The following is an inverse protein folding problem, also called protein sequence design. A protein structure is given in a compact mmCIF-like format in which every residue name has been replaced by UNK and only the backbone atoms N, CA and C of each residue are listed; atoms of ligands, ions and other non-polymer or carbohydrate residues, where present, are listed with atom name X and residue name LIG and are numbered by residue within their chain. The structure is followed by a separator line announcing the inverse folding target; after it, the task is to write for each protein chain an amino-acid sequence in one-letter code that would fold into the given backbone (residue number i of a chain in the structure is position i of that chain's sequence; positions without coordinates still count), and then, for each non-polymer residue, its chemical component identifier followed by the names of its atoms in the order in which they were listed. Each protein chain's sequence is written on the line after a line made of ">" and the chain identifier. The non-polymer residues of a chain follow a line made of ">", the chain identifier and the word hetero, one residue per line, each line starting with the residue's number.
data_IF_092559965960
#
_entry.id   IF_092559965960
#
_cell.length_a   1.000
_cell.length_b   1.000
_cell.length_c   1.000
_cell.angle_alpha   90.00
_cell.angle_beta   90.00
_cell.angle_gamma   90.00
#
_symmetry.space_group_name_H-M   'P 1'
#
loop_
_entity.id
_entity.type
_entity.pdbx_description
1 polymer ?
#
# COMPACT_ATOMS: atom_id res chain seq x y z
N UNK A 1 22.73 20.73 7.52
CA UNK A 1 22.66 21.58 9.41
C UNK A 1 22.88 22.75 9.90
N UNK A 2 23.19 23.63 8.69
CA UNK A 2 23.03 25.74 8.25
C UNK A 2 21.49 25.54 8.40
N UNK A 3 20.42 24.65 7.28
CA UNK A 3 19.47 24.83 6.95
C UNK A 3 18.08 24.32 8.07
N UNK A 4 18.80 23.61 8.93
CA UNK A 4 17.71 23.05 10.13
C UNK A 4 17.61 23.94 11.45
N UNK A 5 18.91 24.48 11.44
CA UNK A 5 19.00 25.67 12.44
C UNK A 5 18.17 26.85 12.13
N UNK A 6 18.61 27.44 11.01
CA UNK A 6 17.95 28.45 10.74
C UNK A 6 16.01 28.22 10.77
N UNK A 7 15.72 27.28 10.02
CA UNK A 7 14.22 26.54 9.75
C UNK A 7 13.66 26.81 11.28
N UNK A 8 14.79 26.00 12.32
CA UNK A 8 14.05 26.48 13.67
C UNK A 8 14.35 27.64 14.48
N UNK A 9 15.33 28.47 13.62
CA UNK A 9 15.44 30.01 14.29
C UNK A 9 13.87 30.28 13.65
N UNK A 10 13.21 30.59 12.49
CA UNK A 10 11.94 31.32 11.80
C UNK A 10 11.08 30.67 12.97
N UNK A 11 11.31 29.04 12.93
CA UNK A 11 9.91 28.84 14.01
C UNK A 11 9.47 29.19 15.75
N UNK A 12 10.70 29.48 15.96
CA UNK A 12 10.77 30.16 17.13
C UNK A 12 10.21 31.98 17.15
N UNK A 13 10.25 32.76 16.34
CA UNK A 13 9.86 33.68 15.74
C UNK A 13 9.87 34.26 14.59
N UNK A 14 9.33 34.10 14.08
CA UNK A 14 8.50 34.29 12.36
C UNK A 14 8.27 35.48 11.99
N UNK A 15 8.91 36.56 12.98
CA UNK A 15 8.67 38.00 12.41
C UNK A 15 10.11 38.67 12.13
N UNK A 16 11.33 37.74 12.62
CA UNK A 16 12.81 37.76 12.58
C UNK A 16 13.25 37.83 11.57
N UNK A 17 13.21 39.18 10.93
CA UNK A 17 14.15 39.07 9.11
C UNK A 17 15.35 39.02 9.39
N UNK A 18 16.01 38.61 10.16
CA UNK A 18 17.62 38.01 10.04
C UNK A 18 17.11 37.06 10.12
N UNK A 19 16.47 36.30 10.79
CA UNK A 19 16.33 34.76 10.22
C UNK A 19 15.29 33.95 9.25
N UNK A 20 15.12 34.61 8.86
CA UNK A 20 13.74 34.30 7.45
C UNK A 20 15.14 34.72 6.26
N UNK A 21 15.83 36.09 6.06
CA UNK A 21 16.66 36.52 5.24
C UNK A 21 17.60 34.88 5.71
N UNK A 22 18.46 34.67 6.26
CA UNK A 22 19.33 33.45 6.76
C UNK A 22 18.47 31.96 5.90
N UNK A 23 17.72 32.00 6.51
CA UNK A 23 16.58 30.84 6.00
C UNK A 23 16.33 30.84 4.54
N UNK A 24 16.10 31.65 3.60
CA UNK A 24 16.29 32.27 2.32
C UNK A 24 17.59 31.42 1.55
N UNK A 25 17.96 32.52 1.92
CA UNK A 25 19.82 31.85 1.23
C UNK A 25 19.85 30.09 1.60
N UNK A 26 20.04 29.88 3.13
CA UNK A 26 20.25 28.45 3.18
C UNK A 26 19.22 27.66 2.54
N UNK A 27 18.01 28.01 2.46
CA UNK A 27 16.98 27.19 1.83
C UNK A 27 17.66 27.06 0.60
N UNK A 28 17.49 27.98 -0.54
CA UNK A 28 18.15 27.87 -1.44
C UNK A 28 19.12 27.46 -2.28
N UNK A 29 20.00 27.20 -1.11
CA UNK A 29 21.13 26.14 -1.40
C UNK A 29 20.92 24.88 -1.38
N UNK A 30 20.13 24.62 -0.28
CA UNK A 30 19.13 23.12 -0.31
C UNK A 30 18.92 22.55 -1.47
N UNK A 31 18.00 23.58 -1.72
CA UNK A 31 16.96 23.27 -2.65
C UNK A 31 17.14 23.03 -4.20
N UNK A 32 18.77 23.78 -4.36
CA UNK A 32 19.34 23.55 -5.21
C UNK A 32 20.26 22.30 -5.72
N UNK A 33 20.30 21.97 -4.15
CA UNK A 33 21.38 20.86 -4.41
C UNK A 33 20.17 19.67 -4.77
N UNK A 34 19.11 19.10 -4.19
CA UNK A 34 18.44 18.75 -4.79
C UNK A 34 17.57 18.83 -6.25
N UNK A 35 17.91 19.78 -6.65
CA UNK A 35 17.66 20.25 -8.56
C UNK A 35 18.98 19.73 -9.01
N UNK A 36 20.15 19.44 -8.51
CA UNK A 36 21.48 18.85 -8.96
C UNK A 36 20.98 17.39 -8.79
N UNK A 37 20.55 16.91 -7.99
CA UNK A 37 21.01 15.90 -7.58
C UNK A 37 19.43 14.74 -8.80
N UNK A 38 18.43 15.56 -8.71
CA UNK A 38 17.81 15.63 -9.88
C UNK A 38 18.30 15.42 -11.76
N UNK A 39 19.30 16.61 -11.97
CA UNK A 39 19.50 17.08 -12.82
C UNK A 39 20.57 15.78 -13.21
N UNK A 40 21.45 15.26 -12.35
CA UNK A 40 22.33 14.15 -12.34
C UNK A 40 21.86 13.04 -13.13
N UNK A 41 20.85 12.81 -11.87
CA UNK A 41 20.11 11.16 -11.96
C UNK A 41 19.00 11.18 -13.50
N UNK A 42 19.11 12.54 -13.79
CA UNK A 42 18.06 12.40 -15.45
C UNK A 42 19.36 12.52 -16.39
N UNK A 43 20.17 12.87 -16.11
CA UNK A 43 21.62 12.77 -17.61
C UNK A 43 22.08 11.92 -17.25
N UNK A 44 21.95 10.61 -16.44
CA UNK A 44 22.72 9.87 -15.99
C UNK A 44 21.95 8.50 -16.42
N UNK A 45 20.52 9.00 -17.04
CA UNK A 45 19.15 7.72 -17.42
C UNK A 45 18.46 7.48 -16.26
N UNK A 46 19.11 7.17 -14.98
CA UNK A 46 18.47 7.07 -14.17
C UNK A 46 17.10 7.87 -13.88
N UNK A 47 15.86 7.19 -14.48
CA UNK A 47 14.13 7.55 -14.24
C UNK A 47 14.38 7.72 -12.72
N UNK A 48 13.88 6.45 -12.11
CA UNK A 48 13.75 6.39 -10.61
C UNK A 48 14.59 7.79 -10.01
N UNK A 49 15.55 7.34 -10.05
CA UNK A 49 16.49 8.51 -8.93
C UNK A 49 16.40 9.77 -9.79
N UNK A 50 16.18 10.13 -10.49
CA UNK A 50 15.22 11.26 -11.01
C UNK A 50 14.23 12.01 -10.80
N UNK A 51 12.93 10.76 -10.59
CA UNK A 51 11.70 11.16 -9.77
C UNK A 51 12.14 11.53 -8.26
N UNK A 52 12.39 10.19 -7.72
CA UNK A 52 12.66 10.19 -5.96
C UNK A 52 13.27 12.32 -5.85
N UNK A 53 14.55 12.00 -6.63
CA UNK A 53 15.45 13.65 -6.05
C UNK A 53 14.66 14.78 -6.47
N UNK A 54 13.44 14.71 -7.05
CA UNK A 54 12.19 15.78 -7.88
C UNK A 54 11.41 15.71 -6.35
N UNK A 55 10.83 14.90 -6.40
CA UNK A 55 10.14 14.80 -5.01
C UNK A 55 10.61 15.43 -3.78
N UNK A 56 11.90 15.22 -3.50
CA UNK A 56 12.62 15.51 -2.11
C UNK A 56 12.90 17.03 -2.50
N UNK A 57 13.14 17.38 -3.65
CA UNK A 57 13.25 18.70 -3.92
C UNK A 57 11.79 19.88 -4.00
N UNK A 58 11.01 19.09 -4.04
CA UNK A 58 9.34 19.94 -4.41
C UNK A 58 8.64 19.39 -2.93
N UNK A 59 8.95 18.83 -1.93
CA UNK A 59 8.81 18.35 -0.57
C UNK A 59 9.69 19.13 0.44
N UNK A 60 10.96 19.26 -0.22
CA UNK A 60 11.72 20.47 0.24
C UNK A 60 11.32 22.03 0.20
N UNK A 61 10.76 22.43 -1.13
CA UNK A 61 10.02 23.47 -1.44
C UNK A 61 8.87 24.00 -0.09
N UNK A 62 7.87 22.82 -0.89
CA UNK A 62 6.81 22.80 -0.04
C UNK A 62 6.85 23.29 1.56
N UNK A 63 7.51 22.49 2.12
CA UNK A 63 8.01 22.77 3.61
C UNK A 63 8.61 24.12 3.74
N UNK A 64 9.36 24.92 3.24
CA UNK A 64 9.89 26.15 3.33
C UNK A 64 8.95 27.01 3.38
N UNK A 65 8.28 27.31 2.05
CA UNK A 65 6.94 27.86 1.75
C UNK A 65 5.66 27.58 2.84
N UNK A 66 5.91 26.64 3.66
CA UNK A 66 4.74 26.75 4.79
C UNK A 66 5.37 28.17 6.28
N UNK A 67 6.63 28.05 6.20
CA UNK A 67 6.89 29.36 7.01
C UNK A 67 6.89 30.82 6.55
N UNK A 68 6.64 30.80 5.10
CA UNK A 68 6.60 32.38 4.87
C UNK A 68 7.75 33.14 4.12
N UNK A 69 8.44 31.61 3.72
CA UNK A 69 10.02 31.75 3.38
C UNK A 69 9.34 31.69 1.63
N UNK A 70 10.28 32.27 0.71
CA UNK A 70 9.96 32.40 -0.83
C UNK A 70 11.36 31.90 -1.43
N UNK A 71 11.75 30.88 -1.75
CA UNK A 71 12.45 29.99 -2.82
C UNK A 71 12.26 29.92 -4.00
N UNK A 72 13.05 29.62 -4.93
CA UNK A 72 13.12 29.65 -6.45
C UNK A 72 13.05 28.59 -6.95
N UNK A 73 11.91 27.87 -7.28
CA UNK A 73 11.49 26.12 -8.28
C UNK A 73 11.65 26.82 -9.52
N UNK A 74 12.80 26.71 -10.44
CA UNK A 74 12.62 26.95 -11.74
C UNK A 74 11.25 25.88 -12.61
N UNK A 75 10.61 26.69 -13.13
CA UNK A 75 10.15 26.58 -14.14
C UNK A 75 10.40 25.49 -14.99
N UNK A 76 11.51 25.08 -15.79
CA UNK A 76 12.73 24.06 -16.49
C UNK A 76 12.78 23.13 -15.82
N UNK A 77 13.01 22.94 -14.81
CA UNK A 77 13.15 21.84 -13.64
C UNK A 77 11.78 21.07 -13.61
N UNK A 78 10.29 21.77 -13.57
CA UNK A 78 9.33 21.27 -13.39
C UNK A 78 8.95 20.35 -15.08
N UNK A 79 9.10 20.46 -16.15
CA UNK A 79 9.00 20.86 -17.23
C UNK A 79 9.59 19.25 -17.65
N UNK A 80 11.20 18.86 -17.19
CA UNK A 80 12.36 18.13 -16.94
C UNK A 80 11.49 17.26 -16.56
N UNK A 81 10.69 17.73 -15.29
CA UNK A 81 10.28 16.28 -14.45
C UNK A 81 9.05 15.50 -15.16
N UNK A 82 8.26 16.18 -15.94
CA UNK A 82 7.21 15.96 -16.76
C UNK A 82 7.69 14.48 -17.33
N UNK A 83 8.68 15.08 -18.08
CA UNK A 83 9.49 14.32 -19.29
C UNK A 83 10.05 13.35 -18.33
N UNK A 84 10.34 13.07 -17.82
CA UNK A 84 11.16 12.08 -17.13
C UNK A 84 10.07 10.87 -16.05
N UNK A 85 9.31 11.91 -15.52
CA UNK A 85 8.07 10.86 -14.71
C UNK A 85 7.36 10.09 -15.91
N UNK A 86 7.01 10.89 -17.10
CA UNK A 86 6.37 9.96 -18.11
C UNK A 86 7.01 9.21 -18.54
N UNK A 87 8.20 9.01 -18.82
CA UNK A 87 9.38 7.78 -19.16
C UNK A 87 9.58 6.83 -18.45
N UNK A 88 9.38 7.18 -17.00
CA UNK A 88 9.46 6.39 -15.93
C UNK A 88 7.87 5.39 -15.64
N UNK A 89 7.04 5.87 -16.03
CA UNK A 89 5.55 5.76 -15.83
C UNK A 89 5.41 4.43 -16.61
N UNK A 90 5.76 4.69 -18.12
CA UNK A 90 6.40 3.63 -19.30
C UNK A 90 6.80 2.56 -19.27
N UNK A 91 8.09 2.80 -18.47
CA UNK A 91 9.18 1.75 -17.81
C UNK A 91 8.58 1.01 -16.85
N UNK A 92 7.94 1.62 -15.85
CA UNK A 92 7.39 0.81 -14.83
C UNK A 92 6.08 -0.10 -15.18
N UNK A 93 5.12 0.46 -16.06
CA UNK A 93 3.99 -0.59 -16.83
C UNK A 93 4.87 -1.66 -18.04
N UNK A 94 5.65 -1.35 -18.57
CA UNK A 94 6.50 -2.42 -19.33
C UNK A 94 6.61 -3.64 -18.15
N UNK A 95 7.79 -3.20 -17.24
CA UNK A 95 8.09 -3.70 -16.17
C UNK A 95 6.65 -5.09 -15.81
N UNK A 96 5.74 -4.38 -15.46
CA UNK A 96 4.33 -4.71 -14.41
C UNK A 96 4.04 -5.85 -15.99
N UNK A 97 3.48 -5.19 -17.04
CA UNK A 97 3.47 -6.48 -17.85
C UNK A 97 3.99 -7.79 -17.84
N UNK A 98 5.71 -7.63 -18.38
CA UNK A 98 6.36 -8.48 -18.81
C UNK A 98 6.40 -9.80 -17.23
N UNK A 99 6.13 -9.29 -15.82
CA UNK A 99 6.24 -9.88 -14.78
C UNK A 99 4.69 -10.18 -14.81
N UNK A 100 3.47 -9.86 -15.73
CA UNK A 100 2.45 -10.46 -15.20
C UNK A 100 2.68 -11.93 -16.45
N UNK A 101 2.99 -11.63 -17.34
CA UNK A 101 3.05 -12.60 -18.52
C UNK A 101 3.99 -13.69 -17.70
N UNK A 102 5.52 -13.10 -17.54
CA UNK A 102 5.80 -14.50 -16.54
C UNK A 102 5.12 -14.95 -14.94
N UNK A 103 4.41 -14.52 -14.73
CA UNK A 103 3.69 -14.73 -13.60
C UNK A 103 3.99 -14.51 -12.33
N UNK A 104 4.93 -13.21 -12.32
CA UNK A 104 5.84 -12.85 -11.14
C UNK A 104 4.36 -11.87 -10.79
N UNK A 105 3.48 -11.94 -9.82
CA UNK A 105 2.41 -11.50 -9.77
C UNK A 105 2.95 -10.56 -8.60
N UNK A 106 3.82 -10.54 -7.72
CA UNK A 106 4.25 -9.88 -6.81
C UNK A 106 5.50 -8.69 -7.12
N UNK A 107 5.86 -8.96 -8.20
CA UNK A 107 6.90 -7.80 -9.21
C UNK A 107 5.82 -6.91 -9.77
N UNK A 108 4.90 -7.66 -10.62
CA UNK A 108 4.19 -6.66 -11.22
C UNK A 108 2.85 -5.28 -10.18
N UNK A 109 2.41 -6.33 -9.12
CA UNK A 109 1.98 -5.46 -8.03
C UNK A 109 2.42 -4.71 -7.51
N UNK A 110 3.80 -4.67 -7.76
CA UNK A 110 5.27 -3.66 -7.13
C UNK A 110 4.89 -2.56 -8.28
N UNK A 111 5.12 -3.00 -8.87
CA UNK A 111 5.72 -1.67 -10.45
C UNK A 111 3.88 -0.87 -10.41
N UNK A 112 2.86 -1.96 -10.93
CA UNK A 112 1.92 -1.20 -10.70
C UNK A 112 1.28 -0.10 -9.60
N UNK A 113 1.57 -0.84 -8.57
CA UNK A 113 1.34 0.15 -7.57
C UNK A 113 1.85 1.40 -6.83
N UNK A 114 3.55 1.61 -7.88
CA UNK A 114 4.24 2.80 -8.09
C UNK A 114 3.26 3.43 -8.96
N UNK A 115 3.23 3.07 -10.05
CA UNK A 115 2.35 3.95 -11.01
C UNK A 115 1.30 4.69 -10.28
N UNK A 116 0.64 3.76 -9.69
CA UNK A 116 -1.14 4.33 -8.97
C UNK A 116 -0.34 5.73 -7.69
N UNK A 117 0.93 5.20 -7.31
CA UNK A 117 1.34 6.52 -6.38
C UNK A 117 1.73 7.39 -6.71
N UNK A 118 2.69 7.43 -7.97
CA UNK A 118 2.98 8.69 -9.14
C UNK A 118 1.74 9.26 -10.21
N UNK A 119 0.67 8.40 -10.70
CA UNK A 119 0.11 8.83 -10.95
C UNK A 119 -1.39 8.19 -11.00
N UNK A 120 -2.70 7.93 -10.27
CA UNK A 120 -3.08 7.57 -9.99
C UNK A 120 -4.01 7.08 -11.00
N UNK A 121 -4.32 7.94 -12.09
CA UNK A 121 -5.65 7.55 -12.88
C UNK A 121 -4.70 6.99 -14.70
N UNK A 122 -3.23 6.59 -14.62
CA UNK A 122 -2.60 6.14 -15.72
C UNK A 122 -2.83 4.75 -16.17
N UNK A 123 -3.30 4.54 -17.32
CA UNK A 123 -4.36 3.51 -18.10
C UNK A 123 -4.71 2.88 -17.31
N UNK A 124 -4.51 1.51 -17.09
CA UNK A 124 -5.50 0.48 -16.52
C UNK A 124 -4.44 -0.31 -15.42
N UNK A 125 -3.60 0.67 -14.70
CA UNK A 125 -2.68 0.12 -13.78
C UNK A 125 -3.44 0.27 -12.45
N UNK A 126 -4.55 0.36 -12.03
CA UNK A 126 -5.00 0.48 -11.09
C UNK A 126 -5.94 -1.58 -10.99
N UNK A 127 -6.38 -1.79 -12.57
CA UNK A 127 -7.21 -2.79 -12.97
C UNK A 127 -5.78 -3.96 -12.83
N UNK A 128 -4.82 -3.89 -13.39
CA UNK A 128 -3.54 -4.68 -13.64
C UNK A 128 -3.05 -4.66 -11.67
N UNK A 129 -2.67 -3.93 -11.50
CA UNK A 129 -2.49 -3.97 -9.90
C UNK A 129 -3.33 -4.95 -8.60
N UNK A 130 -4.48 -4.78 -9.25
CA UNK A 130 -5.81 -6.04 -8.77
C UNK A 130 -5.42 -7.03 -9.23
N UNK A 131 -5.49 -7.61 -10.64
CA UNK A 131 -5.29 -8.69 -11.19
C UNK A 131 -4.05 -8.82 -10.72
N UNK A 132 -3.03 -8.56 -10.51
CA UNK A 132 -1.63 -8.95 -9.82
C UNK A 132 -1.92 -9.56 -8.62
N UNK A 133 -2.77 -8.49 -7.60
CA UNK A 133 -3.21 -9.33 -6.39
C UNK A 133 -4.28 -10.42 -6.23
N UNK A 134 -5.21 -10.51 -6.93
CA UNK A 134 -6.47 -11.69 -6.89
C UNK A 134 -5.71 -12.63 -7.34
N UNK A 135 -5.51 -12.66 -8.74
CA UNK A 135 -4.98 -13.85 -9.33
C UNK A 135 -4.21 -15.18 -8.55
N UNK A 136 -3.39 -14.79 -7.91
CA UNK A 136 -2.60 -16.30 -7.08
C UNK A 136 -3.17 -16.32 -6.01
N UNK A 137 -4.33 -15.88 -5.68
CA UNK A 137 -4.79 -16.35 -4.20
C UNK A 137 -5.98 -16.54 -4.98
N UNK A 138 -6.30 -16.41 -6.00
CA UNK A 138 -8.05 -17.11 -6.45
C UNK A 138 -7.29 -18.68 -6.79
N UNK A 139 -6.29 -18.90 -7.24
CA UNK A 139 -5.94 -19.72 -8.01
C UNK A 139 -5.77 -21.12 -6.47
N UNK A 140 -5.10 -20.12 -5.76
CA UNK A 140 -4.68 -20.67 -4.20
C UNK A 140 -6.16 -21.15 -3.57
N UNK A 141 -7.19 -20.21 -3.63
CA UNK A 141 -8.59 -20.78 -3.05
C UNK A 141 -8.88 -22.01 -3.84
N UNK A 142 -8.86 -22.02 -5.44
CA UNK A 142 -9.44 -23.09 -5.98
C UNK A 142 -8.41 -24.39 -5.80
N UNK A 143 -7.17 -24.69 -5.74
CA UNK A 143 -6.27 -25.52 -4.91
C UNK A 143 -6.91 -26.27 -3.51
N UNK A 144 -7.24 -25.32 -3.19
CA UNK A 144 -8.11 -25.40 -1.42
C UNK A 144 -9.13 -26.14 -1.94
N UNK A 145 -9.78 -25.47 -2.83
CA UNK A 145 -11.29 -26.18 -2.85
C UNK A 145 -11.45 -27.48 -3.44
N UNK A 146 -10.24 -28.04 -4.32
CA UNK A 146 -10.10 -29.27 -4.92
C UNK A 146 -9.46 -30.57 -3.81
N UNK A 147 -8.81 -29.91 -2.35
CA UNK A 147 -8.15 -30.65 -1.39
C UNK A 147 -9.24 -30.43 -0.51
N UNK A 148 -10.08 -30.05 -0.72
CA UNK A 148 -11.25 -30.19 0.70
C UNK A 148 -10.87 -29.27 2.17
N UNK A 149 -9.97 -28.13 1.69
CA UNK A 149 -9.88 -27.38 2.79
C UNK A 149 -10.44 -26.10 2.88
N UNK A 150 -11.86 -26.59 2.94
CA UNK A 150 -12.84 -25.43 2.75
C UNK A 150 -12.33 -23.98 3.59
N UNK A 151 -11.93 -24.21 4.48
CA UNK A 151 -11.50 -22.51 5.71
C UNK A 151 -10.52 -21.89 4.92
N UNK A 152 -9.50 -22.76 4.65
CA UNK A 152 -8.42 -22.19 3.63
C UNK A 152 -8.56 -21.04 2.31
N UNK A 153 -9.65 -21.84 1.58
CA UNK A 153 -9.96 -21.36 0.31
C UNK A 153 -11.33 -20.32 0.35
N UNK A 154 -11.88 -19.99 1.63
CA UNK A 154 -12.98 -19.63 2.25
C UNK A 154 -12.33 -18.04 2.15
N UNK A 155 -11.11 -18.27 3.31
CA UNK A 155 -9.70 -17.24 3.77
C UNK A 155 -9.39 -16.49 2.50
N UNK A 156 -9.26 -16.81 1.73
CA UNK A 156 -8.61 -16.98 0.06
C UNK A 156 -9.37 -16.06 -0.53
N UNK A 157 -10.97 -16.36 -0.72
CA UNK A 157 -11.48 -15.78 -1.46
C UNK A 157 -12.09 -14.60 -0.67
N UNK A 158 -12.04 -14.58 0.35
CA UNK A 158 -12.62 -13.10 1.00
C UNK A 158 -11.20 -12.28 0.66
N UNK A 159 -10.01 -12.39 0.64
CA UNK A 159 -8.88 -11.72 0.65
C UNK A 159 -9.17 -10.79 -0.96
N UNK A 160 -9.56 -12.08 -2.02
CA UNK A 160 -9.71 -11.93 -3.36
C UNK A 160 -10.92 -10.44 -2.76
N UNK A 161 -12.04 -10.77 -2.74
CA UNK A 161 -13.27 -10.38 -2.79
C UNK A 161 -12.92 -8.67 -2.09
N UNK A 162 -12.44 -8.58 -1.14
CA UNK A 162 -12.41 -7.35 -0.50
C UNK A 162 -11.30 -6.77 -1.10
N UNK A 163 -10.70 -7.13 -2.28
CA UNK A 163 -9.48 -6.16 -3.12
C UNK A 163 -10.67 -6.16 -4.52
N UNK A 164 -10.90 -6.82 -5.31
CA UNK A 164 -12.40 -6.96 -6.11
C UNK A 164 -13.18 -7.58 -5.96
N UNK A 165 -14.38 -7.13 -5.26
CA UNK A 165 -15.97 -7.71 -5.28
C UNK A 165 -16.34 -8.33 -6.43
N UNK A 166 -15.97 -8.11 -7.98
CA UNK A 166 -16.45 -8.89 -8.84
C UNK A 166 -15.14 -9.81 -9.22
N UNK A 167 -14.23 -10.14 -8.98
CA UNK A 167 -13.39 -11.21 -9.65
C UNK A 167 -13.76 -12.37 -9.60
N UNK A 168 -14.18 -12.99 -11.01
CA UNK A 168 -14.53 -14.12 -11.29
C UNK A 168 -15.62 -14.76 -10.54
N UNK A 169 -15.64 -15.80 -10.11
CA UNK A 169 -16.12 -16.83 -9.62
C UNK A 169 -15.81 -16.64 -8.20
N UNK A 170 -14.68 -16.05 -7.47
CA UNK A 170 -14.68 -15.65 -6.01
C UNK A 170 -15.76 -16.14 -4.76
N UNK A 171 -16.57 -15.26 -5.28
CA UNK A 171 -18.27 -15.11 -4.19
C UNK A 171 -18.80 -16.52 -4.09
N UNK A 172 -19.08 -17.54 -5.36
CA UNK A 172 -19.53 -18.52 -5.88
C UNK A 172 -18.61 -19.35 -4.66
N UNK A 173 -17.04 -19.62 -5.15
CA UNK A 173 -16.09 -20.37 -3.80
C UNK A 173 -16.28 -19.69 -3.00
N UNK A 174 -16.56 -18.70 -2.60
CA UNK A 174 -16.37 -18.73 -0.91
C UNK A 174 -17.90 -19.11 -0.10
N UNK A 175 -18.62 -18.97 -1.13
CA UNK A 175 -20.00 -19.54 -0.40
C UNK A 175 -20.18 -21.25 -0.67
N UNK A 176 -19.81 -21.81 -1.21
CA UNK A 176 -19.52 -22.88 -1.38
C UNK A 176 -18.52 -23.56 -0.81
N UNK A 177 -17.23 -22.75 -0.37
CA UNK A 177 -16.41 -23.01 1.12
C UNK A 177 -16.58 -23.00 2.16
N UNK A 178 -17.59 -22.10 2.40
CA UNK A 178 -18.66 -21.44 3.65
C UNK A 178 -19.70 -22.94 4.06
N UNK A 179 -20.73 -23.43 2.84
CA UNK A 179 -21.56 -24.49 2.93
C UNK A 179 -20.53 -25.80 3.01
N UNK A 180 -19.75 -25.97 2.81
CA UNK A 180 -18.70 -27.03 2.38
C UNK A 180 -17.70 -27.53 4.04
N UNK A 181 -17.87 -26.52 4.47
CA UNK A 181 -16.69 -26.23 5.93
C UNK A 181 -17.54 -26.26 6.76
N UNK A 182 -18.68 -25.98 6.95
CA UNK A 182 -19.52 -26.43 8.39
C UNK A 182 -19.83 -27.72 8.45
N UNK A 183 -19.34 -27.84 9.76
CA UNK A 183 -19.63 -28.97 10.89
C UNK A 183 -20.61 -28.50 11.75
N UNK A 184 -21.45 -29.92 12.29
CA UNK A 184 -22.59 -29.44 13.06
C UNK A 184 -21.85 -30.56 15.12
N UNK A 185 -21.83 -29.69 15.50
CA UNK A 185 -21.57 -30.30 16.80
C UNK A 185 -22.53 -30.34 18.05
N UNK A 186 -22.70 -32.17 17.91
CA UNK A 186 -23.98 -32.56 18.88
C UNK A 186 -23.05 -32.48 20.15
N UNK A 187 -23.89 -31.50 20.63
CA UNK A 187 -23.38 -31.62 22.31
C UNK A 187 -24.43 -33.28 22.66
N UNK A 188 -24.11 -34.16 23.24
CA UNK A 188 -24.96 -34.77 23.95
C UNK A 188 -25.05 -34.97 25.67
N UNK A 189 -25.32 -35.58 26.53
CA UNK A 189 -25.88 -35.55 27.42
C UNK A 189 -24.70 -35.81 28.19
N UNK A 190 -24.11 -34.63 28.75
CA UNK A 190 -23.56 -35.37 30.10
C UNK A 190 -23.69 -36.17 31.08
N UNK A 191 -22.86 -37.08 31.54
CA UNK A 191 -23.47 -37.75 32.79
C UNK A 191 -22.73 -37.01 34.03
N UNK A 192 -23.19 -36.62 35.12
CA UNK A 192 -23.13 -35.97 36.41
C UNK A 192 -22.11 -37.08 37.42
N UNK A 193 -21.17 -37.51 37.98
CA UNK A 193 -20.44 -38.52 38.66
C UNK A 193 -20.61 -37.97 39.96
N UNK A 194 -20.89 -36.50 39.81
CA UNK A 194 -20.80 -36.17 41.44
C UNK A 194 -22.23 -35.95 42.37
N UNK A 195 -21.99 -35.22 43.65
CA UNK A 195 -23.18 -35.54 44.78
C UNK A 195 -23.87 -34.17 44.36
N UNK A 196 -23.44 -33.06 43.54
CA UNK A 196 -24.05 -31.73 43.32
C UNK A 196 -24.76 -31.82 42.06
N UNK A 197 -26.10 -31.67 41.94
CA UNK A 197 -27.20 -31.64 41.06
C UNK A 197 -27.20 -30.80 40.19
N UNK A 198 -27.34 -30.43 38.69
CA UNK A 198 -27.46 -29.61 38.21
C UNK A 198 -26.14 -28.99 37.46
N UNK A 199 -24.52 -29.68 37.37
CA UNK A 199 -23.60 -29.15 37.12
C UNK A 199 -23.64 -29.67 35.69
N UNK A 200 -24.64 -30.76 35.00
CA UNK A 200 -24.03 -31.54 33.58
C UNK A 200 -24.95 -29.87 33.03
N UNK A 201 -25.96 -29.59 33.28
CA UNK A 201 -26.69 -28.88 32.78
C UNK A 201 -26.23 -26.88 32.36
N UNK A 202 -24.81 -26.83 33.73
CA UNK A 202 -23.99 -25.74 33.76
C UNK A 202 -23.11 -26.31 32.62
N UNK A 203 -22.66 -27.68 32.75
CA UNK A 203 -21.32 -27.34 32.03
C UNK A 203 -21.56 -27.46 30.56
N UNK A 204 -22.89 -28.21 30.37
CA UNK A 204 -23.78 -27.81 28.80
C UNK A 204 -23.57 -26.95 28.43
N UNK A 205 -24.35 -25.35 29.02
CA UNK A 205 -24.12 -24.40 28.76
C UNK A 205 -23.18 -23.28 28.37
N UNK A 206 -22.46 -23.56 28.97
CA UNK A 206 -20.74 -23.02 29.29
C UNK A 206 -19.89 -24.00 27.74
N UNK A 207 -19.87 -25.22 27.24
CA UNK A 207 -19.30 -25.38 26.76
C UNK A 207 -20.55 -24.60 24.98
N UNK A 208 -21.98 -25.02 25.44
CA UNK A 208 -22.42 -24.32 24.14
C UNK A 208 -21.93 -22.34 23.76
N UNK A 209 -22.34 -21.95 25.07
CA UNK A 209 -21.38 -20.43 24.75
C UNK A 209 -20.14 -20.61 24.49
N UNK A 210 -18.87 -21.46 24.28
CA UNK A 210 -17.57 -21.21 24.00
C UNK A 210 -17.43 -21.54 22.37
N UNK A 211 -18.56 -22.30 21.78
CA UNK A 211 -19.27 -22.77 20.59
C UNK A 211 -19.60 -21.78 20.26
N UNK A 212 -20.13 -21.11 20.60
CA UNK A 212 -20.75 -20.08 19.63
C UNK A 212 -19.81 -18.92 19.55
N UNK A 213 -19.02 -18.74 19.86
CA UNK A 213 -17.84 -17.75 19.78
C UNK A 213 -16.87 -18.14 19.00
N UNK A 214 -16.68 -19.31 18.32
CA UNK A 214 -15.52 -19.45 17.67
C UNK A 214 -16.16 -19.18 16.11
#
# INVERSE_FOLDING_TARGET
>A
QAGNYYYSAVMRDRSNPEALAAMQRAGQWVLNDHIRAFDDARLAGNREGAVASYEQAEAYFKKIEKINVRLLFPESTKGAYRNVKNAHLDDLYNQGMEALENELFVAAQSAFNEIIRLEPTYEDAAALASVSYCEPRYRQASSFMETGAWRSAYNQCREVLANDPGYKDAAEMMDEALKNGQFTVAIVAFQNGSNRSGLETKFRSYVQQELAQT
#
